data_IF_928122554547
#
_entry.id   IF_928122554547
#
_cell.length_a   1.000
_cell.length_b   1.000
_cell.length_c   1.000
_cell.angle_alpha   90.00
_cell.angle_beta   90.00
_cell.angle_gamma   90.00
#
_symmetry.space_group_name_H-M   'P 1'
#
loop_
_entity.id
_entity.type
_entity.pdbx_description
1 polymer ?
#
# COMPACT_ATOMS: atom_id res chain seq x y z
N UNK A 1 -12.83 -44.62 -39.90
CA UNK A 1 -12.35 -44.38 -38.20
C UNK A 1 -11.45 -42.20 -38.46
N UNK A 2 -12.35 -41.67 -38.00
CA UNK A 2 -11.49 -40.61 -38.07
C UNK A 2 -12.25 -39.70 -36.92
N UNK A 3 -11.36 -39.61 -35.78
CA UNK A 3 -11.60 -39.21 -34.83
C UNK A 3 -11.23 -37.80 -34.73
N UNK A 4 -12.82 -37.03 -34.45
CA UNK A 4 -12.57 -34.96 -34.11
C UNK A 4 -12.04 -35.00 -32.95
N UNK A 5 -10.94 -34.01 -32.36
CA UNK A 5 -10.87 -33.62 -31.05
C UNK A 5 -11.96 -32.96 -30.34
N UNK A 6 -12.85 -33.35 -29.31
CA UNK A 6 -12.93 -32.49 -28.50
C UNK A 6 -12.59 -31.01 -27.78
N UNK A 7 -12.59 -29.79 -28.13
CA UNK A 7 -11.95 -28.80 -27.64
C UNK A 7 -12.36 -28.67 -26.09
N UNK A 8 -10.96 -28.27 -24.81
CA UNK A 8 -11.19 -28.28 -23.60
C UNK A 8 -12.15 -27.01 -23.54
N UNK A 9 -13.04 -27.10 -22.25
CA UNK A 9 -13.54 -25.97 -21.75
C UNK A 9 -12.76 -25.07 -20.75
N UNK A 10 -12.74 -23.73 -21.23
CA UNK A 10 -11.78 -23.02 -20.34
C UNK A 10 -13.09 -22.09 -19.92
N UNK A 11 -13.14 -22.52 -18.64
CA UNK A 11 -14.03 -21.43 -17.52
C UNK A 11 -12.79 -20.42 -17.47
N UNK A 12 -13.56 -19.08 -18.19
CA UNK A 12 -13.10 -17.93 -18.28
C UNK A 12 -13.87 -16.85 -17.57
N UNK A 13 -13.67 -16.20 -16.58
CA UNK A 13 -14.33 -15.09 -15.94
C UNK A 13 -15.76 -15.64 -14.92
N UNK A 14 -15.08 -15.89 -13.65
CA UNK A 14 -16.31 -15.74 -12.44
C UNK A 14 -16.23 -14.00 -11.83
N UNK A 15 -16.48 -13.27 -12.57
CA UNK A 15 -16.82 -12.34 -12.29
C UNK A 15 -17.27 -11.47 -10.62
N UNK A 16 -16.42 -10.28 -10.35
CA UNK A 16 -17.18 -10.30 -8.91
C UNK A 16 -18.97 -10.12 -8.15
N UNK A 17 -19.36 -10.20 -9.42
CA UNK A 17 -20.87 -10.63 -9.56
C UNK A 17 -21.61 -11.70 -8.61
N UNK A 18 -20.63 -12.39 -8.49
CA UNK A 18 -20.73 -13.60 -8.41
C UNK A 18 -20.91 -13.50 -6.81
N UNK A 19 -19.90 -12.93 -5.94
CA UNK A 19 -20.16 -12.30 -4.63
C UNK A 19 -20.99 -11.75 -3.72
N UNK A 20 -21.80 -11.10 -4.57
CA UNK A 20 -22.97 -10.39 -4.18
C UNK A 20 -24.31 -11.00 -4.04
N UNK A 21 -24.26 -12.49 -4.77
CA UNK A 21 -25.55 -13.49 -4.67
C UNK A 21 -24.87 -14.03 -2.88
N UNK A 22 -23.85 -14.47 -2.96
CA UNK A 22 -24.02 -14.76 -1.33
C UNK A 22 -23.97 -14.74 -0.24
N UNK A 23 -24.25 -12.87 0.08
CA UNK A 23 -24.51 -12.13 1.30
C UNK A 23 -26.09 -12.15 0.96
N UNK A 24 -26.36 -12.28 -0.07
CA UNK A 24 -28.13 -12.24 -0.11
C UNK A 24 -28.87 -13.27 -0.14
N UNK A 25 -28.14 -14.65 -0.84
CA UNK A 25 -28.47 -15.64 -0.44
C UNK A 25 -28.72 -16.18 0.90
N UNK A 26 -27.82 -16.03 2.38
CA UNK A 26 -27.86 -16.01 3.19
C UNK A 26 -28.47 -15.47 3.86
N UNK A 27 -29.46 -15.00 3.91
CA UNK A 27 -30.47 -14.06 4.42
C UNK A 27 -31.77 -14.85 3.78
N UNK A 28 -32.26 -16.18 2.97
CA UNK A 28 -32.90 -16.16 2.74
C UNK A 28 -32.43 -18.42 3.03
N UNK A 29 -31.62 -18.97 2.66
CA UNK A 29 -31.00 -20.15 2.89
C UNK A 29 -30.46 -20.58 4.49
N UNK A 30 -30.89 -21.07 5.14
CA UNK A 30 -30.36 -20.95 6.69
C UNK A 30 -29.27 -22.27 6.65
N UNK A 31 -28.48 -22.59 5.35
CA UNK A 31 -27.59 -23.31 5.48
C UNK A 31 -26.08 -23.26 4.66
N UNK A 32 -25.16 -23.00 5.60
CA UNK A 32 -23.58 -22.57 4.49
C UNK A 32 -23.70 -23.41 3.65
N UNK A 33 -23.32 -22.68 2.51
CA UNK A 33 -23.42 -23.42 0.59
C UNK A 33 -22.22 -24.52 0.68
N UNK A 34 -21.22 -24.17 1.45
CA UNK A 34 -19.81 -25.43 1.07
C UNK A 34 -20.32 -26.51 1.45
N UNK A 35 -20.98 -26.85 2.83
CA UNK A 35 -21.48 -27.96 3.51
C UNK A 35 -21.76 -28.81 2.32
N UNK A 36 -22.15 -28.66 0.87
CA UNK A 36 -22.74 -29.62 -0.07
C UNK A 36 -21.54 -29.88 -1.53
N UNK A 37 -20.69 -28.97 -1.02
CA UNK A 37 -19.14 -29.33 -2.29
C UNK A 37 -18.03 -30.09 -1.62
N UNK A 38 -17.59 -30.76 -2.36
CA UNK A 38 -16.44 -31.77 -2.42
C UNK A 38 -15.67 -30.49 -1.55
N UNK A 39 -14.55 -31.11 -0.57
CA UNK A 39 -13.27 -30.25 -0.10
C UNK A 39 -12.49 -29.52 -1.23
N UNK A 40 -12.38 -31.05 -2.25
CA UNK A 40 -11.65 -29.82 -3.42
C UNK A 40 -12.16 -28.80 -4.01
N UNK A 41 -13.23 -28.71 -4.31
CA UNK A 41 -14.46 -27.64 -5.18
C UNK A 41 -13.80 -26.34 -4.22
N UNK A 42 -14.38 -26.66 -2.65
CA UNK A 42 -14.28 -25.47 -1.70
C UNK A 42 -12.64 -25.21 -1.78
N UNK A 43 -11.68 -25.42 -1.96
CA UNK A 43 -10.47 -25.27 -2.17
C UNK A 43 -9.84 -24.77 -3.49
N UNK A 44 -10.29 -25.29 -4.23
CA UNK A 44 -10.14 -24.56 -5.57
C UNK A 44 -10.82 -23.35 -5.50
N UNK A 45 -12.11 -23.04 -4.83
CA UNK A 45 -12.86 -21.13 -5.19
C UNK A 45 -11.91 -20.86 -4.17
N UNK A 46 -11.68 -20.97 -2.83
CA UNK A 46 -10.49 -20.59 -1.91
C UNK A 46 -8.97 -19.42 -2.89
N UNK A 47 -8.80 -20.95 -3.48
CA UNK A 47 -7.19 -19.90 -4.49
C UNK A 47 -8.08 -19.17 -5.40
N UNK A 48 -8.90 -19.66 -5.95
CA UNK A 48 -9.42 -18.17 -7.17
C UNK A 48 -9.36 -17.11 -6.71
N UNK A 49 -10.00 -16.66 -5.54
CA UNK A 49 -10.79 -15.82 -5.02
C UNK A 49 -9.13 -14.58 -4.67
N UNK A 50 -9.58 -13.87 -3.97
CA UNK A 50 -8.44 -11.96 -3.33
C UNK A 50 -9.07 -12.34 -1.94
N UNK A 51 -7.60 -12.26 -1.24
CA UNK A 51 -7.18 -12.01 0.19
C UNK A 51 -8.79 -11.63 0.57
N UNK A 52 -9.37 -10.82 0.46
CA UNK A 52 -10.40 -10.35 0.93
C UNK A 52 -11.60 -11.37 0.95
N UNK A 53 -12.07 -12.10 0.01
CA UNK A 53 -13.16 -12.74 -0.28
C UNK A 53 -12.86 -14.03 0.23
N UNK A 54 -11.57 -14.45 0.64
CA UNK A 54 -10.87 -15.60 1.05
C UNK A 54 -11.26 -15.08 2.46
N UNK A 55 -10.59 -14.24 3.39
CA UNK A 55 -10.86 -13.65 4.64
C UNK A 55 -12.32 -13.65 4.68
N UNK A 56 -12.99 -12.98 3.74
CA UNK A 56 -15.13 -13.70 4.26
C UNK A 56 -15.53 -14.64 4.39
N UNK A 57 -15.14 -15.68 3.10
CA UNK A 57 -15.79 -16.87 3.10
C UNK A 57 -15.26 -17.74 4.89
N UNK A 58 -13.93 -17.72 5.07
CA UNK A 58 -13.77 -18.54 5.94
C UNK A 58 -13.60 -17.47 7.73
N UNK A 59 -14.00 -16.34 7.46
CA UNK A 59 -14.96 -15.94 8.43
C UNK A 59 -16.53 -16.30 8.49
N UNK A 60 -17.01 -16.41 7.94
CA UNK A 60 -18.54 -17.02 7.60
C UNK A 60 -18.94 -18.69 7.73
N UNK A 61 -17.87 -19.10 6.96
CA UNK A 61 -18.43 -20.44 6.53
C UNK A 61 -17.33 -21.81 7.16
N UNK A 62 -18.01 -22.50 7.98
CA UNK A 62 -17.20 -23.63 9.10
C UNK A 62 -16.56 -24.49 8.56
N UNK A 63 -17.14 -24.59 6.85
CA UNK A 63 -16.49 -25.73 5.91
C UNK A 63 -15.20 -25.18 5.69
N UNK A 64 -15.30 -23.83 4.60
CA UNK A 64 -14.16 -22.95 4.44
C UNK A 64 -13.14 -23.07 5.16
N UNK A 65 -13.73 -22.53 6.66
CA UNK A 65 -12.51 -22.69 7.39
C UNK A 65 -12.21 -23.84 7.71
N UNK A 66 -12.49 -24.94 7.66
CA UNK A 66 -11.96 -26.37 8.05
C UNK A 66 -11.01 -26.59 6.85
N UNK A 67 -11.05 -26.58 5.40
CA UNK A 67 -10.54 -26.48 4.43
C UNK A 67 -8.98 -25.43 4.20
N UNK A 68 -9.52 -24.35 4.36
CA UNK A 68 -8.40 -23.57 4.82
C UNK A 68 -7.71 -24.09 5.83
N UNK A 69 -8.05 -24.14 6.64
CA UNK A 69 -6.81 -24.73 8.00
C UNK A 69 -6.27 -25.84 7.34
N UNK A 70 -6.92 -26.82 6.56
CA UNK A 70 -6.05 -28.22 5.83
C UNK A 70 -4.94 -27.31 4.95
N UNK A 71 -5.76 -26.79 4.03
CA UNK A 71 -4.64 -26.02 3.30
C UNK A 71 -3.68 -24.80 2.79
N UNK A 72 -3.65 -24.18 4.21
CA UNK A 72 -3.51 -22.86 4.17
C UNK A 72 -2.50 -22.58 3.84
N UNK A 73 -1.61 -22.93 3.83
CA UNK A 73 0.20 -23.27 3.08
C UNK A 73 -0.16 -22.51 1.42
N UNK A 74 -0.84 -23.69 0.89
CA UNK A 74 -0.98 -23.53 -0.42
C UNK A 74 -2.05 -22.95 -0.59
N UNK A 75 -3.16 -22.31 -0.23
CA UNK A 75 -3.64 -20.92 -0.49
C UNK A 75 -3.29 -19.90 -0.54
N UNK A 76 -2.30 -19.88 0.87
CA UNK A 76 -1.52 -18.53 0.88
C UNK A 76 -0.80 -18.18 -0.24
N UNK A 77 -0.12 -19.12 -0.67
CA UNK A 77 0.89 -19.08 -1.74
C UNK A 77 0.64 -18.67 -3.17
N UNK A 78 -0.91 -19.64 -3.54
CA UNK A 78 -2.02 -19.29 -4.92
C UNK A 78 -2.44 -17.61 -4.21
N UNK A 79 -2.81 -17.33 -3.36
CA UNK A 79 -3.32 -15.70 -3.17
C UNK A 79 -2.29 -14.80 -3.62
N UNK A 80 -0.50 -14.89 -3.21
CA UNK A 80 0.23 -14.22 -2.88
C UNK A 80 0.77 -14.43 -4.44
N UNK A 81 0.35 -15.55 -4.88
CA UNK A 81 1.25 -15.90 -6.44
C UNK A 81 0.46 -15.19 -7.36
N UNK A 82 -0.54 -15.24 -7.37
CA UNK A 82 -1.96 -14.40 -8.39
C UNK A 82 -2.13 -13.32 -8.32
N UNK A 83 -2.05 -12.89 -7.09
CA UNK A 83 -2.27 -11.20 -7.26
C UNK A 83 -0.61 -10.13 -7.49
N UNK A 84 -0.67 -9.44 -8.65
CA UNK A 84 0.05 -9.17 -9.16
C UNK A 84 0.45 -7.83 -8.25
N UNK A 85 0.31 -7.28 -6.96
CA UNK A 85 1.02 -6.34 -5.91
C UNK A 85 2.10 -7.30 -5.09
N UNK A 86 1.25 -8.24 -4.58
CA UNK A 86 1.40 -9.26 -3.35
C UNK A 86 2.79 -10.37 -3.63
N UNK A 87 2.78 -10.28 -5.59
CA UNK A 87 3.75 -11.49 -6.26
C UNK A 87 4.79 -10.55 -6.09
N UNK A 88 5.22 -9.20 -6.01
CA UNK A 88 6.52 -8.22 -6.32
C UNK A 88 7.44 -8.90 -5.40
N UNK A 89 8.83 -8.79 -5.48
CA UNK A 89 9.91 -9.61 -4.72
C UNK A 89 9.51 -8.53 -3.13
N UNK A 90 9.22 -6.95 -3.06
CA UNK A 90 9.29 -6.39 -1.93
C UNK A 90 8.49 -6.43 -1.14
N UNK A 91 7.15 -6.37 -1.45
CA UNK A 91 5.82 -6.77 -1.17
C UNK A 91 6.03 -8.75 -0.37
N UNK A 92 6.34 -9.36 -1.19
CA UNK A 92 6.74 -10.46 -0.71
C UNK A 92 7.57 -11.09 0.92
N UNK A 93 8.59 -9.81 0.38
CA UNK A 93 9.56 -9.56 1.89
C UNK A 93 9.04 -8.94 3.17
N UNK A 94 8.24 -7.82 2.50
CA UNK A 94 7.34 -7.66 4.13
C UNK A 94 6.34 -8.26 4.30
N UNK A 95 5.70 -9.28 4.17
CA UNK A 95 5.09 -10.22 4.28
C UNK A 95 5.45 -10.80 4.76
N UNK A 96 6.81 -11.82 4.35
CA UNK A 96 7.71 -12.39 5.27
C UNK A 96 7.86 -11.95 6.73
N UNK A 97 8.43 -10.83 6.94
CA UNK A 97 8.68 -9.86 7.59
C UNK A 97 7.26 -9.86 8.86
N UNK A 98 6.61 -9.83 8.27
CA UNK A 98 5.02 -9.59 9.09
C UNK A 98 5.23 -11.20 9.98
N UNK A 99 4.89 -11.74 8.74
CA UNK A 99 4.73 -13.61 9.33
C UNK A 99 5.88 -14.28 10.13
N UNK A 100 7.40 -13.40 10.33
CA UNK A 100 8.16 -13.39 11.50
C UNK A 100 7.56 -13.18 12.61
N UNK A 101 6.95 -11.63 12.58
CA UNK A 101 6.95 -10.92 13.54
C UNK A 101 5.79 -11.25 14.81
N UNK A 102 4.75 -12.35 13.84
CA UNK A 102 3.67 -12.75 14.24
C UNK A 102 3.90 -14.19 14.77
N UNK A 103 5.12 -15.08 14.21
CA UNK A 103 5.26 -16.41 14.54
C UNK A 103 5.61 -16.56 16.03
N UNK A 104 4.76 -17.02 17.06
CA UNK A 104 5.06 -17.02 18.27
C UNK A 104 5.93 -18.33 18.46
N UNK A 105 6.88 -19.01 17.49
CA UNK A 105 7.90 -19.54 18.09
C UNK A 105 9.19 -18.99 17.50
N UNK A 106 9.37 -17.94 16.97
CA UNK A 106 10.25 -17.32 16.73
C UNK A 106 10.66 -16.36 17.98
N UNK A 107 11.75 -16.17 18.43
CA UNK A 107 12.41 -15.06 19.30
C UNK A 107 13.41 -14.49 18.74
N UNK A 108 13.34 -13.41 18.94
CA UNK A 108 14.28 -12.08 18.52
C UNK A 108 15.36 -11.59 19.85
N UNK A 109 15.96 -11.10 20.14
CA UNK A 109 17.26 -10.72 20.67
C UNK A 109 17.51 -9.33 20.99
N UNK A 110 17.72 -9.04 19.68
CA UNK A 110 17.77 -7.76 19.02
C UNK A 110 17.70 -7.30 17.58
N UNK A 111 17.48 -5.68 17.38
CA UNK A 111 17.53 -5.18 16.06
C UNK A 111 18.54 -6.17 15.06
N UNK A 112 19.62 -6.02 15.07
CA UNK A 112 20.47 -7.11 14.14
C UNK A 112 20.43 -8.31 14.33
N UNK A 113 19.56 -9.26 15.19
CA UNK A 113 19.64 -10.42 14.66
C UNK A 113 18.04 -10.25 14.08
N UNK A 114 17.01 -9.29 13.96
CA UNK A 114 16.11 -9.05 13.15
C UNK A 114 16.79 -9.07 12.00
N UNK A 115 17.12 -7.82 11.55
CA UNK A 115 18.12 -7.91 10.24
C UNK A 115 19.22 -8.81 9.56
N UNK A 116 18.80 -9.97 10.60
CA UNK A 116 19.90 -11.32 9.97
C UNK A 116 19.09 -12.15 9.65
N UNK A 117 17.68 -12.26 10.26
CA UNK A 117 16.35 -13.10 10.11
C UNK A 117 15.58 -12.79 8.63
N UNK A 118 15.86 -11.00 8.44
CA UNK A 118 14.79 -10.55 6.98
C UNK A 118 15.87 -10.43 6.10
N UNK A 119 17.24 -10.50 5.73
CA UNK A 119 17.90 -10.05 4.83
C UNK A 119 18.91 -11.39 4.93
N UNK A 120 18.70 -12.62 5.13
CA UNK A 120 19.44 -13.68 4.67
C UNK A 120 19.44 -14.26 3.18
N UNK A 121 21.32 -14.41 2.86
CA UNK A 121 20.93 -14.88 1.03
C UNK A 121 19.92 -15.90 0.60
N UNK A 122 19.07 -16.84 1.33
CA UNK A 122 18.14 -17.40 1.31
C UNK A 122 16.48 -16.62 0.94
N UNK A 123 16.40 -15.87 1.44
CA UNK A 123 15.04 -15.00 1.76
C UNK A 123 14.03 -15.51 0.78
N UNK A 124 14.26 -15.48 -0.77
CA UNK A 124 13.43 -15.62 -2.00
C UNK A 124 12.54 -16.74 -1.86
N UNK A 125 12.53 -17.65 -0.60
CA UNK A 125 11.42 -18.85 -0.43
C UNK A 125 11.40 -18.10 1.55
N UNK A 126 11.54 -17.15 1.75
CA UNK A 126 11.24 -17.28 3.33
C UNK A 126 9.42 -17.04 3.96
N UNK A 127 8.69 -16.50 3.24
CA UNK A 127 7.08 -16.60 2.50
C UNK A 127 6.98 -17.78 2.87
N UNK A 128 7.48 -18.83 2.28
CA UNK A 128 7.36 -20.23 2.21
C UNK A 128 8.06 -21.26 3.79
N UNK A 129 9.05 -20.76 3.84
CA UNK A 129 9.64 -21.25 5.11
C UNK A 129 9.02 -20.67 6.58
N UNK A 130 8.78 -19.32 6.79
CA UNK A 130 8.10 -19.02 7.54
C UNK A 130 6.43 -19.58 8.03
N UNK A 131 5.80 -19.72 6.54
CA UNK A 131 4.70 -20.48 6.22
C UNK A 131 4.58 -21.68 6.49
N UNK A 132 5.36 -22.51 6.03
CA UNK A 132 6.13 -23.69 6.14
C UNK A 132 5.81 -24.61 7.71
N UNK A 133 5.61 -23.99 8.53
CA UNK A 133 4.85 -24.40 10.29
C UNK A 133 3.77 -24.23 10.09
N UNK A 134 3.34 -25.33 9.81
CA UNK A 134 2.00 -25.52 9.93
C UNK A 134 1.11 -24.84 11.49
N UNK A 135 1.30 -23.86 11.18
CA UNK A 135 0.64 -22.89 12.25
C UNK A 135 -0.54 -22.37 11.42
N UNK A 136 -2.01 -22.70 11.43
CA UNK A 136 -3.15 -22.44 10.79
C UNK A 136 -3.30 -21.27 11.43
N UNK A 137 -3.27 -20.76 12.97
CA UNK A 137 -3.56 -19.61 13.58
C UNK A 137 -2.52 -18.51 12.93
N UNK A 138 -1.56 -18.71 12.69
CA UNK A 138 -0.49 -17.42 12.01
C UNK A 138 -1.03 -17.61 10.28
N UNK A 139 -1.40 -18.45 9.82
CA UNK A 139 -2.15 -18.52 8.25
C UNK A 139 -3.55 -17.39 8.32
N UNK A 140 -4.04 -17.93 9.23
CA UNK A 140 -5.19 -16.99 9.25
C UNK A 140 -5.18 -15.98 9.80
N UNK A 141 -3.99 -15.13 10.63
CA UNK A 141 -3.13 -13.57 10.92
C UNK A 141 -2.96 -13.06 9.51
N UNK A 142 -2.18 -13.87 9.00
CA UNK A 142 -1.60 -13.02 7.51
C UNK A 142 -2.30 -12.83 7.09
N UNK A 143 -3.48 -13.97 6.76
CA UNK A 143 -4.94 -13.49 5.29
C UNK A 143 -5.79 -12.21 6.40
N UNK A 144 -5.68 -12.24 7.45
CA UNK A 144 -6.48 -10.98 7.90
C UNK A 144 -6.10 -10.04 7.86
N UNK A 145 -4.75 -9.89 7.64
CA UNK A 145 -3.74 -8.47 7.63
C UNK A 145 -3.79 -8.72 6.02
N UNK A 146 -3.56 -9.08 5.07
CA UNK A 146 -3.10 -9.14 3.51
C UNK A 146 -4.82 -8.61 2.93
N UNK A 147 -5.90 -9.01 3.99
CA UNK A 147 -7.59 -8.37 3.43
C UNK A 147 -7.12 -7.42 3.92
N UNK A 148 -6.88 -7.01 4.93
CA UNK A 148 -7.20 -5.77 5.24
C UNK A 148 -6.10 -4.63 4.54
N UNK A 149 -4.82 -4.95 4.59
CA UNK A 149 -4.13 -4.30 3.29
C UNK A 149 -5.05 -3.88 2.22
N UNK A 150 -5.20 -4.83 1.71
CA UNK A 150 -5.77 -4.65 -0.12
C UNK A 150 -7.29 -3.60 0.14
N UNK A 151 -8.04 -4.22 1.23
CA UNK A 151 -9.29 -2.78 2.06
C UNK A 151 -8.82 -1.69 1.47
N UNK A 152 -7.71 -1.27 2.88
CA UNK A 152 -7.03 -0.03 3.31
C UNK A 152 -6.79 0.48 2.01
N UNK A 153 -5.65 -0.12 0.87
CA UNK A 153 -5.54 0.31 -0.19
C UNK A 153 -6.23 1.23 -0.98
N UNK A 154 -7.76 0.58 -1.43
CA UNK A 154 -8.43 0.91 -1.90
C UNK A 154 -9.12 2.26 -1.31
N UNK A 155 -9.72 2.03 -0.09
CA UNK A 155 -9.88 3.05 0.60
C UNK A 155 -8.94 4.64 0.20
N UNK A 156 -7.98 4.31 0.82
CA UNK A 156 -7.17 5.61 0.77
C UNK A 156 -6.55 6.05 -1.29
N UNK A 157 -7.01 5.22 -1.65
CA UNK A 157 -6.84 5.44 -3.55
C UNK A 157 -7.78 6.26 -3.73
N UNK A 158 -9.10 5.79 -3.41
CA UNK A 158 -10.10 6.41 -3.20
C UNK A 158 -10.15 8.07 -2.89
N UNK A 159 -9.66 8.31 -1.67
CA UNK A 159 -9.57 9.27 -0.70
C UNK A 159 -8.46 10.41 -1.46
N UNK A 160 -7.44 9.56 -1.55
CA UNK A 160 -6.65 10.45 -2.27
C UNK A 160 -7.33 11.40 -3.69
N UNK A 161 -7.65 10.44 -4.18
CA UNK A 161 -8.55 11.10 -5.52
C UNK A 161 -9.69 12.24 -5.31
N UNK A 162 -10.12 11.78 -4.86
CA UNK A 162 -10.89 12.92 -4.20
C UNK A 162 -10.45 14.09 -3.84
N UNK A 163 -9.68 13.71 -2.99
CA UNK A 163 -8.75 14.81 -2.87
C UNK A 163 -8.46 15.67 -4.11
N UNK A 164 -7.68 15.00 -4.82
CA UNK A 164 -7.01 15.43 -6.13
C UNK A 164 -7.92 16.38 -6.99
N UNK A 165 -9.33 15.68 -6.72
CA UNK A 165 -10.43 16.55 -7.86
C UNK A 165 -10.86 17.82 -7.22
N UNK A 166 -11.03 17.55 -5.93
CA UNK A 166 -11.44 18.67 -5.02
C UNK A 166 -10.77 19.58 -5.30
N UNK A 167 -9.43 19.41 -5.31
CA UNK A 167 -8.19 20.31 -5.32
C UNK A 167 -8.25 21.12 -6.54
N UNK A 168 -8.46 20.48 -7.47
CA UNK A 168 -8.59 20.52 -9.58
C UNK A 168 -9.90 20.82 -9.54
N UNK A 169 -10.86 21.66 -8.24
CA UNK A 169 -12.51 22.16 -8.82
C UNK A 169 -12.41 23.35 -9.54
N UNK A 170 -11.99 23.48 -9.74
CA UNK A 170 -11.86 25.13 -11.21
C UNK A 170 -11.65 24.71 -12.21
N UNK A 171 -10.89 23.61 -12.37
CA UNK A 171 -10.71 22.84 -13.81
C UNK A 171 -11.75 21.52 -14.05
N UNK A 172 -12.66 21.95 -14.81
CA UNK A 172 -13.42 20.63 -14.77
C UNK A 172 -13.07 19.21 -16.23
N UNK A 173 -11.85 19.56 -16.80
CA UNK A 173 -11.29 19.32 -17.44
C UNK A 173 -10.57 18.28 -17.22
N UNK A 174 -9.57 18.86 -16.14
CA UNK A 174 -8.57 17.83 -15.59
C UNK A 174 -9.07 17.23 -14.21
N UNK A 175 -10.01 17.57 -13.62
CA UNK A 175 -10.80 16.99 -12.58
C UNK A 175 -11.47 15.93 -13.17
N UNK A 176 -11.90 15.66 -14.36
CA UNK A 176 -12.54 14.53 -15.07
C UNK A 176 -11.14 13.95 -15.29
N UNK A 177 -9.68 14.00 -16.02
CA UNK A 177 -8.76 12.99 -15.73
C UNK A 177 -8.08 12.47 -14.85
N UNK A 178 -8.54 13.52 -13.61
CA UNK A 178 -8.02 12.76 -12.51
C UNK A 178 -9.10 11.49 -11.44
N UNK A 179 -10.43 11.35 -12.42
CA UNK A 179 -11.07 10.46 -11.93
C UNK A 179 -10.76 9.58 -13.17
N UNK A 180 -9.44 9.10 -13.97
CA UNK A 180 -9.74 8.15 -14.63
C UNK A 180 -9.12 7.06 -14.06
N UNK A 181 -9.14 5.65 -14.40
CA UNK A 181 -8.76 4.67 -13.92
C UNK A 181 -7.32 4.56 -13.00
N UNK A 182 -7.33 3.33 -11.75
CA UNK A 182 -5.61 3.59 -11.23
C UNK A 182 -5.19 2.88 -11.93
N UNK A 183 -3.79 3.68 -11.92
CA UNK A 183 -2.14 3.10 -12.65
C UNK A 183 -2.10 2.13 -11.92
N UNK A 184 -1.39 0.80 -12.60
CA UNK A 184 -0.78 -0.30 -11.42
C UNK A 184 0.58 0.35 -10.12
N UNK A 185 1.07 1.22 -10.79
CA UNK A 185 2.21 1.91 -9.75
C UNK A 185 1.38 2.79 -8.94
N UNK A 186 0.25 3.33 -9.16
CA UNK A 186 -0.27 4.08 -8.24
C UNK A 186 -0.63 3.35 -7.25
N UNK A 187 -1.64 2.07 -7.25
CA UNK A 187 -2.00 1.23 -6.66
C UNK A 187 -0.72 0.51 -5.65
N UNK A 188 0.27 -0.19 -6.51
CA UNK A 188 1.28 -0.64 -6.11
C UNK A 188 2.10 0.52 -4.76
N UNK A 189 2.31 1.85 -5.28
CA UNK A 189 2.28 2.88 -4.49
C UNK A 189 2.01 2.57 -2.71
N UNK A 190 0.87 3.04 -2.85
CA UNK A 190 -0.13 2.56 -1.99
C UNK A 190 0.08 1.43 -1.00
N UNK A 191 -0.25 0.33 -1.76
CA UNK A 191 -0.08 -1.09 -0.98
C UNK A 191 1.69 -1.15 -0.31
N UNK A 192 2.38 -1.05 -1.18
CA UNK A 192 3.62 -0.72 -0.27
C UNK A 192 3.99 0.09 0.67
N UNK A 193 3.43 1.33 0.72
CA UNK A 193 3.24 2.25 1.71
C UNK A 193 2.43 1.53 3.07
N UNK A 194 1.16 0.90 2.52
CA UNK A 194 0.31 0.36 4.06
C UNK A 194 1.46 -0.78 4.59
N UNK A 195 1.95 -1.65 3.70
CA UNK A 195 2.73 -2.63 4.17
C UNK A 195 3.81 -2.33 4.98
N UNK A 196 4.76 -1.06 4.82
CA UNK A 196 5.92 -0.51 5.31
C UNK A 196 5.44 -0.28 6.60
N UNK A 197 3.75 0.94 7.01
CA UNK A 197 3.55 0.80 8.17
C UNK A 197 3.05 -0.01 8.80
N UNK A 198 2.33 -1.38 8.60
CA UNK A 198 1.82 -2.55 9.31
C UNK A 198 2.91 -3.42 9.56
N UNK A 199 4.01 -3.53 8.91
CA UNK A 199 5.64 -4.04 9.43
C UNK A 199 6.04 -3.40 10.38
N UNK A 200 6.52 -1.89 10.44
CA UNK A 200 6.79 -1.09 11.34
C UNK A 200 5.71 -1.49 12.38
N UNK A 201 4.80 -0.81 12.45
CA UNK A 201 4.15 -1.07 13.60
C UNK A 201 3.79 -1.90 14.03
N UNK A 202 3.78 -3.28 13.68
CA UNK A 202 3.72 -4.55 14.14
C UNK A 202 4.89 -4.89 15.48
N UNK A 203 5.88 -4.91 14.18
CA UNK A 203 7.11 -4.86 15.30
C UNK A 203 7.39 -4.10 16.06
N UNK A 204 7.13 -2.68 16.30
CA UNK A 204 7.23 -1.66 17.53
C UNK A 204 5.95 -1.96 18.19
N UNK A 205 4.79 -2.52 18.48
CA UNK A 205 3.91 -3.27 19.25
C UNK A 205 4.97 -4.18 19.96
N UNK A 206 5.48 -5.06 18.87
CA UNK A 206 6.19 -6.69 19.24
C UNK A 206 6.85 -6.09 20.55
N UNK A 207 8.24 -5.46 19.94
CA UNK A 207 9.34 -4.53 21.25
C UNK A 207 8.30 -4.03 22.40
N UNK A 208 7.25 -3.21 22.27
CA UNK A 208 7.04 -1.92 23.31
C UNK A 208 6.19 -3.12 24.46
N UNK A 209 5.34 -4.06 24.11
CA UNK A 209 4.85 -4.53 24.88
C UNK A 209 5.20 -5.26 26.07
N UNK A 210 6.38 -5.19 26.72
CA UNK A 210 7.72 -5.56 27.34
C UNK A 210 7.93 -3.64 28.67
N UNK A 211 7.95 -3.12 27.36
CA UNK A 211 8.23 -1.42 28.71
C UNK A 211 6.97 -1.28 30.06
N UNK A 212 5.58 -1.91 29.45
CA UNK A 212 4.42 -1.89 30.31
C UNK A 212 4.11 -2.47 31.59
N UNK A 213 5.30 -3.76 31.26
CA UNK A 213 5.08 -4.92 32.38
C UNK A 213 6.19 -5.30 33.17
N UNK A 214 7.19 -3.99 33.21
CA UNK A 214 8.03 -3.56 34.25
C UNK A 214 7.59 -3.37 35.88
N UNK A 215 6.39 -2.91 36.18
CA UNK A 215 5.59 -3.07 37.37
C UNK A 215 4.20 -3.65 37.58
N UNK A 216 5.06 -4.62 38.88
CA UNK A 216 4.80 -5.63 39.89
C UNK A 216 3.64 -6.27 39.62
N UNK A 217 2.94 -7.07 39.07
CA UNK A 217 1.67 -7.54 38.87
C UNK A 217 2.13 -9.31 38.25
N UNK A 218 2.13 -10.18 38.89
CA UNK A 218 2.59 -11.87 39.26
C UNK A 218 1.40 -12.48 38.61
N UNK A 219 0.56 -12.50 37.65
CA UNK A 219 -0.36 -12.93 36.82
C UNK A 219 -0.22 -13.55 35.10
N UNK A 220 0.19 -14.71 35.44
CA UNK A 220 -0.18 -15.43 33.59
C UNK A 220 0.70 -15.30 32.35
N UNK A 221 0.77 -16.57 31.98
CA UNK A 221 1.85 -16.83 31.04
C UNK A 221 1.10 -15.98 29.53
N UNK A 222 0.49 -14.88 29.29
CA UNK A 222 0.20 -14.06 28.19
C UNK A 222 1.72 -13.99 27.24
N UNK A 223 1.21 -14.88 25.96
CA UNK A 223 1.49 -15.83 25.08
C UNK A 223 2.39 -14.72 23.91
N UNK A 224 3.04 -13.76 24.64
CA UNK A 224 3.57 -12.41 23.80
C UNK A 224 5.40 -12.34 24.27
N UNK A 225 6.11 -12.92 24.60
CA UNK A 225 7.37 -13.10 25.71
C UNK A 225 8.86 -13.24 24.51
N UNK A 226 8.31 -13.24 22.93
CA UNK A 226 9.47 -12.94 22.43
C UNK A 226 10.40 -12.79 21.68
N UNK A 227 10.30 -10.98 22.29
CA UNK A 227 10.56 -9.70 21.44
C UNK A 227 11.39 -9.45 22.68
N UNK A 228 12.64 -9.58 23.08
CA UNK A 228 13.65 -8.91 23.68
C UNK A 228 14.54 -8.31 23.89
N UNK A 229 14.28 -7.30 23.31
CA UNK A 229 15.14 -6.13 22.95
C UNK A 229 15.46 -4.88 23.77
N UNK A 230 16.68 -4.36 23.86
CA UNK A 230 17.07 -3.73 24.35
C UNK A 230 16.97 -2.27 24.53
N UNK A 231 16.49 -1.57 25.23
CA UNK A 231 16.36 0.00 24.81
C UNK A 231 17.25 0.53 24.03
N UNK A 232 18.03 0.38 23.23
CA UNK A 232 19.16 0.65 22.63
C UNK A 232 18.96 -0.01 21.12
N UNK A 233 18.35 -1.05 21.14
CA UNK A 233 17.89 -1.64 19.87
C UNK A 233 16.53 -0.77 19.46
N UNK A 234 15.53 -0.93 20.89
CA UNK A 234 14.45 -0.28 20.43
C UNK A 234 14.56 1.18 20.01
N UNK A 235 15.47 2.02 20.02
CA UNK A 235 15.87 3.08 19.79
C UNK A 235 16.33 3.08 18.38
N UNK A 236 16.82 2.41 17.99
CA UNK A 236 17.55 2.37 16.82
C UNK A 236 16.33 1.84 15.70
N UNK A 237 15.53 1.07 15.77
CA UNK A 237 14.45 1.03 15.34
C UNK A 237 13.61 2.61 14.92
N UNK A 238 13.94 3.56 15.38
CA UNK A 238 13.45 4.94 14.84
C UNK A 238 14.21 5.38 13.63
N UNK A 239 15.59 5.09 13.11
CA UNK A 239 15.79 4.94 11.81
C UNK A 239 15.33 3.59 10.96
N UNK A 240 14.37 3.42 10.93
CA UNK A 240 13.87 1.93 10.22
C UNK A 240 13.56 2.51 9.13
N UNK A 241 13.23 3.56 8.40
CA UNK A 241 13.95 4.06 6.91
C UNK A 241 15.52 3.91 6.30
N UNK A 242 16.58 3.96 7.13
CA UNK A 242 17.40 3.81 7.38
C UNK A 242 18.14 2.16 6.56
N UNK A 243 17.43 1.77 7.67
CA UNK A 243 17.99 0.03 7.72
C UNK A 243 16.84 -0.86 6.55
N UNK A 244 16.41 -0.36 6.14
CA UNK A 244 15.45 -0.59 5.26
C UNK A 244 15.36 -0.20 3.43
N UNK A 245 16.51 0.71 3.89
CA UNK A 245 17.06 1.41 2.62
C UNK A 245 15.55 2.01 2.33
N UNK A 246 15.16 2.69 2.87
CA UNK A 246 13.80 3.38 1.99
C UNK A 246 14.31 4.71 1.78
N UNK A 247 14.70 5.20 0.29
CA UNK A 247 14.96 6.23 0.14
C UNK A 247 13.82 7.35 0.18
N UNK A 248 14.25 9.09 0.94
CA UNK A 248 13.40 10.15 1.20
C UNK A 248 12.14 10.13 0.19
N UNK A 249 12.31 9.70 -0.78
CA UNK A 249 11.22 10.26 -1.57
C UNK A 249 9.82 9.27 -1.61
N UNK A 250 10.04 7.83 -1.45
CA UNK A 250 9.48 6.78 -0.76
C UNK A 250 8.89 7.18 0.74
N UNK A 251 10.11 7.20 1.48
CA UNK A 251 9.50 7.87 2.58
C UNK A 251 8.24 8.69 2.86
N UNK A 252 8.06 10.32 1.51
CA UNK A 252 7.35 10.77 1.46
C UNK A 252 5.70 10.16 1.08
N UNK A 253 6.24 9.35 0.06
CA UNK A 253 4.87 8.17 -0.21
C UNK A 253 4.42 7.38 1.40
N UNK A 254 4.94 6.76 2.13
CA UNK A 254 4.90 6.23 3.42
C UNK A 254 4.12 7.80 4.37
N UNK A 255 4.15 8.50 4.31
CA UNK A 255 3.86 9.93 4.77
C UNK A 255 2.60 10.29 4.54
N UNK A 256 2.60 10.11 2.52
CA UNK A 256 1.20 10.60 2.51
C UNK A 256 0.08 9.76 2.53
N UNK A 257 0.17 8.41 2.71
CA UNK A 257 -0.55 7.78 3.03
C UNK A 257 -1.09 7.31 4.23
N UNK A 258 -0.15 7.71 5.70
CA UNK A 258 -0.38 7.74 6.76
C UNK A 258 -1.46 8.94 7.42
N UNK A 259 -0.94 10.35 6.11
CA UNK A 259 -1.93 11.19 6.60
C UNK A 259 -3.37 10.78 6.21
N UNK A 260 -3.44 9.99 5.59
CA UNK A 260 -4.90 9.60 4.60
C UNK A 260 -5.37 8.82 5.70
N UNK A 261 -4.68 7.71 6.15
CA UNK A 261 -4.95 6.72 7.45
C UNK A 261 -5.80 7.18 8.40
N UNK A 262 -5.18 8.45 8.78
CA UNK A 262 -5.05 9.40 9.80
C UNK A 262 -6.83 9.85 9.78
N UNK A 263 -6.49 10.77 8.40
CA UNK A 263 -8.19 11.21 8.10
C UNK A 263 -9.08 10.22 8.16
N UNK A 264 -8.93 8.94 7.72
CA UNK A 264 -10.06 7.62 7.84
C UNK A 264 -10.08 7.15 9.16
N UNK A 265 -9.61 8.08 10.25
CA UNK A 265 -9.45 7.22 11.67
C UNK A 265 -8.64 6.34 12.35
N UNK A 266 -7.66 6.13 11.44
CA UNK A 266 -6.70 5.20 12.44
C UNK A 266 -6.09 5.85 12.88
N UNK A 267 -6.00 5.11 14.50
CA UNK A 267 -5.18 5.53 15.45
C UNK A 267 -3.91 5.71 15.37
N UNK A 268 -3.36 6.58 15.25
CA UNK A 268 -1.96 7.38 15.44
C UNK A 268 -1.24 7.33 16.96
N UNK A 269 -0.50 6.59 16.94
CA UNK A 269 0.14 6.70 18.46
C UNK A 269 1.96 7.83 18.48
N UNK A 270 1.13 8.64 19.49
CA UNK A 270 2.08 9.24 19.25
C UNK A 270 3.25 9.09 20.04
N UNK A 271 4.85 8.97 19.76
CA UNK A 271 5.34 9.09 20.91
C UNK A 271 5.65 10.13 22.36
N UNK A 272 6.01 9.17 23.25
CA UNK A 272 5.87 10.10 24.27
C UNK A 272 6.92 11.40 24.52
N UNK A 273 7.32 11.73 23.95
CA UNK A 273 8.54 12.88 23.53
C UNK A 273 7.41 13.75 22.97
N UNK A 274 8.24 15.20 23.60
CA UNK A 274 7.01 16.38 23.23
C UNK A 274 7.86 17.01 21.74
N UNK A 275 8.96 16.63 21.57
CA UNK A 275 9.27 17.01 20.06
C UNK A 275 8.17 16.34 18.61
N UNK A 276 7.55 14.66 19.58
CA UNK A 276 7.45 13.74 18.24
C UNK A 276 5.59 14.32 18.51
N UNK A 277 4.94 15.26 19.00
CA UNK A 277 4.16 16.26 19.07
C UNK A 277 3.74 16.54 17.45
N UNK A 278 4.86 17.62 16.96
CA UNK A 278 5.15 17.70 15.87
C UNK A 278 5.13 16.98 14.29
N UNK A 279 5.44 15.83 14.62
CA UNK A 279 5.71 14.83 14.11
C UNK A 279 4.50 13.73 13.38
N UNK A 280 3.13 14.20 14.29
CA UNK A 280 1.94 13.68 13.84
C UNK A 280 1.13 13.84 12.58
N UNK A 281 1.13 14.97 12.30
CA UNK A 281 1.42 15.92 10.76
C UNK A 281 2.40 16.93 10.25
N UNK A 282 3.43 16.89 10.34
CA UNK A 282 4.66 17.69 9.80
C UNK A 282 3.94 18.50 8.66
N UNK A 283 4.06 19.54 8.58
CA UNK A 283 3.87 20.31 7.85
C UNK A 283 5.39 20.17 6.92
N UNK A 284 6.50 19.65 6.73
CA UNK A 284 7.56 19.45 6.16
C UNK A 284 7.61 18.09 4.99
N UNK A 285 8.29 18.14 4.07
CA UNK A 285 8.80 17.01 3.50
C UNK A 285 9.33 16.10 4.14
N UNK A 286 9.27 14.91 3.75
CA UNK A 286 10.13 13.55 4.76
C UNK A 286 11.50 13.77 4.28
N UNK A 287 11.83 13.69 3.11
CA UNK A 287 13.53 14.31 2.71
C UNK A 287 13.91 15.58 3.38
N UNK A 288 13.17 16.71 4.26
CA UNK A 288 13.78 17.46 5.12
C UNK A 288 13.92 16.88 6.34
N UNK A 289 13.26 15.52 6.93
CA UNK A 289 13.74 15.19 8.17
C UNK A 289 15.10 14.85 8.49
N UNK A 290 15.13 14.69 9.78
CA UNK A 290 16.16 13.83 10.34
C UNK A 290 16.38 12.69 10.06
N UNK A 291 17.76 11.57 9.73
CA UNK A 291 17.92 10.48 9.23
C UNK A 291 17.12 9.47 10.58
N UNK A 292 17.62 9.45 11.39
CA UNK A 292 16.71 8.95 12.38
C UNK A 292 15.13 9.02 12.89
N UNK A 293 14.50 9.65 11.93
CA UNK A 293 12.83 10.18 12.07
C UNK A 293 12.49 9.12 11.74
N UNK A 294 11.38 8.47 13.06
CA UNK A 294 10.62 7.25 12.61
C UNK A 294 9.48 7.36 11.66
N UNK A 295 9.06 6.54 10.62
CA UNK A 295 7.96 6.44 10.54
C UNK A 295 6.58 6.76 11.37
N UNK A 296 5.40 6.93 10.73
CA UNK A 296 4.50 6.92 11.61
C UNK A 296 3.83 5.50 12.21
N UNK A 297 3.82 5.63 13.51
CA UNK A 297 2.93 4.18 13.98
C UNK A 297 1.75 4.24 14.29
N UNK A 298 1.27 3.45 14.10
CA UNK A 298 -0.48 2.96 14.21
C UNK A 298 -0.22 1.99 15.47
N UNK A 299 -1.24 1.94 15.94
CA UNK A 299 -1.94 1.26 17.48
C UNK A 299 -2.32 -0.25 16.95
N UNK A 300 -3.34 0.21 15.82
CA UNK A 300 -4.39 -0.11 14.93
C UNK A 300 -4.16 0.06 13.26
N UNK A 301 -5.07 -0.91 12.62
CA UNK A 301 -5.26 -0.57 10.96
C UNK A 301 -6.86 -0.12 10.67
N UNK A 302 -7.32 -1.16 12.06
CA UNK A 302 -8.87 -1.49 11.97
C UNK A 302 -9.93 0.10 11.82
N UNK A 303 -10.28 0.58 10.51
CA UNK A 303 -10.96 1.64 10.53
C UNK A 303 -12.30 1.26 10.67
N UNK A 304 -13.32 2.66 10.79
CA UNK A 304 -14.80 2.30 11.54
C UNK A 304 -15.28 1.44 10.32
N UNK A 305 -16.58 0.86 10.83
CA UNK A 305 -17.22 -0.30 10.49
C UNK A 305 -17.90 0.48 9.53
N UNK A 306 -18.13 1.36 9.17
CA UNK A 306 -19.24 2.33 8.29
C UNK A 306 -18.47 2.61 7.04
N UNK A 307 -16.59 2.83 7.28
CA UNK A 307 -15.96 2.92 5.91
C UNK A 307 -15.80 1.39 5.61
N UNK A 308 -15.69 0.21 6.24
CA UNK A 308 -15.36 -1.33 5.45
C UNK A 308 -16.48 -1.84 5.00
N UNK A 309 -17.73 -1.03 5.25
CA UNK A 309 -18.86 -2.64 4.48
C UNK A 309 -19.32 -1.84 3.39
N UNK A 310 -18.53 -0.74 2.69
CA UNK A 310 -19.26 -0.53 1.50
C UNK A 310 -18.22 -1.43 0.45
N UNK A 311 -18.93 -2.13 0.26
CA UNK A 311 -17.96 -3.58 -1.03
C UNK A 311 -17.87 -2.72 -2.16
N UNK A 312 -19.30 -1.80 -2.42
CA UNK A 312 -18.93 -1.20 -3.90
C UNK A 312 -17.21 -0.60 -4.03
N UNK A 313 -16.46 -0.10 -2.81
CA UNK A 313 -15.03 0.39 -3.05
C UNK A 313 -13.79 -0.84 -3.37
N UNK A 314 -14.39 -1.85 -3.56
CA UNK A 314 -13.34 -3.10 -3.14
C UNK A 314 -13.24 -2.80 -4.57
N UNK A 315 -11.45 -3.59 -4.78
CA UNK A 315 -11.67 -4.67 -6.71
C UNK A 315 -10.11 -4.92 -6.33
N UNK A 316 -9.54 -5.76 -7.06
CA UNK A 316 -8.61 -6.39 -7.40
C UNK A 316 -7.65 -5.48 -7.99
N UNK A 317 -6.03 -5.62 -7.49
CA UNK A 317 -5.52 -4.55 -8.09
C UNK A 317 -5.43 -5.22 -9.74
N UNK A 318 -4.92 -3.94 -10.73
CA UNK A 318 -4.56 -3.93 -11.90
C UNK A 318 -3.51 -5.04 -12.54
N UNK A 319 -3.51 -5.57 -13.69
CA UNK A 319 -2.60 -6.40 -13.91
C UNK A 319 -1.17 -5.74 -14.16
N UNK A 320 0.10 -6.61 -14.06
CA UNK A 320 1.59 -5.73 -14.00
C UNK A 320 1.63 -5.24 -15.31
N UNK A 321 1.99 -4.22 -15.86
CA UNK A 321 1.97 -3.79 -17.40
C UNK A 321 2.75 -4.00 -18.15
N UNK A 322 2.34 -4.42 -19.41
CA UNK A 322 3.49 -5.12 -20.20
C UNK A 322 4.29 -3.99 -20.50
N UNK A 323 5.71 -4.33 -20.43
CA UNK A 323 6.80 -3.06 -21.43
C UNK A 323 6.59 -3.28 -22.46
N UNK A 324 6.17 -2.14 -22.53
CA UNK A 324 5.85 -1.64 -24.32
C UNK A 324 6.87 0.07 -24.48
N UNK A 325 6.58 0.57 -25.64
CA UNK A 325 7.14 1.94 -25.39
C UNK A 325 6.29 3.05 -25.00
N UNK A 326 4.65 2.87 -24.78
CA UNK A 326 4.00 3.61 -23.75
C UNK A 326 4.51 3.43 -22.04
N UNK A 327 4.81 2.43 -21.69
CA UNK A 327 4.39 2.22 -20.63
C UNK A 327 5.97 2.63 -19.94
N UNK A 328 7.15 2.16 -21.25
CA UNK A 328 8.29 3.05 -21.14
C UNK A 328 8.67 4.35 -20.67
N UNK A 329 7.80 4.82 -21.84
CA UNK A 329 7.62 6.60 -22.02
C UNK A 329 7.09 7.80 -20.60
N UNK A 330 6.06 6.72 -20.19
CA UNK A 330 5.40 7.64 -19.12
C UNK A 330 6.74 6.82 -17.56
N UNK A 331 7.27 5.76 -17.58
CA UNK A 331 7.39 5.03 -16.22
C UNK A 331 6.48 4.32 -15.41
N UNK A 332 5.47 3.50 -16.59
CA UNK A 332 4.60 2.79 -15.90
C UNK A 332 5.01 1.66 -15.76
N UNK A 333 6.38 0.93 -15.80
CA UNK A 333 6.37 -0.17 -15.67
C UNK A 333 7.61 -0.59 -14.04
N UNK A 334 7.51 -1.87 -13.82
CA UNK A 334 8.41 -2.23 -12.41
C UNK A 334 9.11 -1.50 -12.18
N UNK A 335 11.03 -1.87 -13.14
CA UNK A 335 11.73 -1.35 -13.12
C UNK A 335 11.62 0.51 -12.51
N UNK A 336 10.70 0.86 -12.55
CA UNK A 336 10.66 2.24 -12.17
C UNK A 336 9.58 2.57 -10.97
N UNK A 337 9.39 1.54 -9.93
CA UNK A 337 8.74 1.66 -8.97
C UNK A 337 9.58 1.77 -7.42
N UNK A 338 10.84 1.52 -7.53
CA UNK A 338 11.81 2.17 -6.79
C UNK A 338 12.12 3.71 -7.25
N UNK A 339 12.29 4.12 -8.52
CA UNK A 339 12.68 5.37 -8.54
C UNK A 339 11.83 6.43 -8.37
N UNK A 340 12.44 7.60 -7.99
CA UNK A 340 11.94 8.58 -7.44
C UNK A 340 11.70 8.84 -9.16
N UNK A 341 9.79 9.28 -8.77
CA UNK A 341 9.04 9.79 -9.68
C UNK A 341 9.27 11.15 -10.36
N UNK A 342 9.57 11.31 -11.45
CA UNK A 342 9.61 12.31 -12.43
C UNK A 342 8.95 14.02 -11.46
N UNK A 343 7.61 13.85 -11.65
CA UNK A 343 6.73 14.64 -10.78
C UNK A 343 7.02 14.84 -9.11
N UNK A 344 7.94 14.11 -8.60
CA UNK A 344 8.33 14.62 -7.18
C UNK A 344 9.76 14.94 -7.25
N UNK A 345 10.47 14.96 -8.24
CA UNK A 345 11.98 15.67 -8.59
C UNK A 345 11.07 17.17 -9.17
N UNK A 346 10.33 17.05 -9.85
CA UNK A 346 10.03 18.11 -10.52
C UNK A 346 9.16 19.28 -9.03
N UNK A 347 8.45 18.88 -7.94
CA UNK A 347 8.05 19.59 -6.46
C UNK A 347 9.08 19.46 -6.31
N UNK A 348 9.60 18.54 -5.56
CA UNK A 348 11.23 19.15 -5.17
C UNK A 348 11.77 20.42 -5.51
N UNK A 349 12.38 20.30 -7.28
CA UNK A 349 12.49 21.66 -7.62
C UNK A 349 12.48 22.97 -7.73
N UNK A 350 10.70 22.53 -7.93
CA UNK A 350 9.63 23.80 -7.65
C UNK A 350 9.43 24.52 -6.32
N UNK A 351 10.38 23.56 -4.94
CA UNK A 351 9.98 23.89 -3.56
C UNK A 351 11.39 25.15 -3.57
N UNK A 352 11.97 24.13 -4.01
CA UNK A 352 13.59 25.03 -3.76
C UNK A 352 13.74 26.09 -4.56
N UNK A 353 13.34 26.13 -5.29
CA UNK A 353 13.13 27.74 -6.40
C UNK A 353 12.12 28.84 -5.36
N UNK A 354 11.44 27.84 -4.69
CA UNK A 354 9.97 28.70 -4.15
C UNK A 354 10.79 29.53 -3.12
N UNK A 355 11.46 28.28 -2.43
CA UNK A 355 12.44 29.11 -1.14
C UNK A 355 13.96 29.99 -1.30
N UNK A 356 14.36 29.97 -2.43
CA UNK A 356 15.11 30.79 -2.93
C UNK A 356 15.31 32.00 -3.08
N UNK A 357 13.85 32.17 -3.18
CA UNK A 357 13.69 33.23 -3.75
C UNK A 357 13.78 33.75 -5.17
N UNK A 358 14.26 33.13 -6.13
CA UNK A 358 14.46 33.10 -7.52
C UNK A 358 13.73 33.77 -7.95
N UNK A 359 14.40 35.27 -8.79
CA UNK A 359 13.03 36.49 -9.39
C UNK A 359 12.76 37.36 -8.57
N UNK A 360 13.06 37.24 -6.97
CA UNK A 360 12.58 38.21 -6.23
C UNK A 360 11.58 38.56 -6.11
N UNK A 361 10.56 37.49 -6.18
CA UNK A 361 9.36 37.26 -5.56
C UNK A 361 9.87 36.49 -3.88
N UNK A 362 8.76 36.81 -2.60
CA UNK A 362 8.88 36.24 -1.53
C UNK A 362 8.24 35.02 -1.87
N UNK A 363 9.07 34.28 -0.94
CA UNK A 363 8.93 32.73 -0.48
C UNK A 363 7.40 32.40 -0.86
N UNK A 364 6.71 31.56 -1.60
CA UNK A 364 5.47 31.23 -1.26
C UNK A 364 4.89 30.22 -0.19
N UNK A 365 4.45 30.79 0.30
CA UNK A 365 4.16 29.82 1.64
C UNK A 365 3.49 28.50 1.43
N UNK A 366 2.91 28.57 0.17
CA UNK A 366 1.82 27.38 -0.45
C UNK A 366 3.04 26.33 -0.42
N UNK A 367 4.14 26.29 -1.03
CA UNK A 367 5.15 25.36 -1.52
C UNK A 367 5.64 24.64 0.26
N UNK A 368 5.93 25.67 1.37
CA UNK A 368 5.86 24.92 2.34
C UNK A 368 5.33 24.14 3.19
N UNK A 369 4.34 24.02 3.30
CA UNK A 369 3.39 23.25 3.55
C UNK A 369 2.45 21.95 2.33
N UNK A 370 3.59 20.97 2.94
CA UNK A 370 3.25 19.82 2.25
C UNK A 370 1.77 19.18 2.29
N UNK A 371 1.00 19.27 3.34
CA UNK A 371 0.04 18.58 3.48
C UNK A 371 -0.96 18.47 2.59
N UNK A 372 -1.38 19.67 2.02
CA UNK A 372 -2.48 19.60 0.80
C UNK A 372 -1.71 18.39 0.05
N UNK A 373 -0.63 18.77 -0.86
CA UNK A 373 0.02 17.89 -1.54
C UNK A 373 -0.12 16.25 -1.28
N UNK A 374 -0.13 15.92 0.21
CA UNK A 374 -0.36 14.66 0.64
C UNK A 374 -1.83 14.11 0.50
N UNK A 375 -2.55 15.14 1.29
CA UNK A 375 -3.82 14.88 0.83
C UNK A 375 -4.14 14.63 -0.47
N UNK A 376 -4.18 15.11 -1.68
CA UNK A 376 -4.44 15.14 -2.76
C UNK A 376 -3.11 13.84 -3.75
N UNK A 377 -2.71 13.19 -2.87
CA UNK A 377 -1.38 11.91 -3.31
C UNK A 377 -0.94 12.62 -4.91
N UNK A 378 -0.19 13.84 -5.03
CA UNK A 378 0.32 14.32 -5.83
C UNK A 378 1.42 13.57 -5.93
N UNK A 379 1.78 13.19 -5.21
CA UNK A 379 3.83 12.46 -5.04
C UNK A 379 3.47 10.66 -5.00
N UNK A 380 2.44 10.57 -5.04
CA UNK A 380 1.90 8.87 -5.51
C UNK A 380 1.31 8.47 -6.86
N UNK A 381 0.87 9.59 -7.52
CA UNK A 381 0.31 9.13 -8.84
C UNK A 381 1.10 9.16 -9.72
N UNK A 382 0.97 8.38 -10.78
CA UNK A 382 1.51 7.85 -11.90
C UNK A 382 1.96 9.71 -12.82
N UNK A 383 3.15 9.19 -13.79
CA UNK A 383 4.04 10.61 -14.92
C UNK A 383 2.66 10.43 -15.55
N UNK A 384 1.60 10.04 -16.43
CA UNK A 384 0.73 9.79 -17.25
C UNK A 384 -0.20 10.42 -16.80
N UNK A 385 -0.78 10.56 -15.33
CA UNK A 385 -1.98 11.13 -14.91
C UNK A 385 -1.32 12.53 -14.49
N UNK A 386 -0.13 13.14 -13.71
CA UNK A 386 0.19 14.01 -13.57
C UNK A 386 0.43 14.86 -14.94
N UNK A 387 0.54 14.45 -15.59
CA UNK A 387 0.61 15.34 -17.02
C UNK A 387 -0.48 15.06 -17.73
N UNK A 388 -1.35 14.47 -17.54
CA UNK A 388 -2.57 14.93 -17.82
C UNK A 388 -3.58 15.65 -17.48
N UNK A 389 -3.47 16.10 -16.21
CA UNK A 389 -3.63 17.14 -15.53
C UNK A 389 -2.74 18.41 -15.06
N UNK A 390 -2.17 18.35 -16.19
CA UNK A 390 -0.74 19.71 -16.47
C UNK A 390 -0.19 20.20 -14.79
N UNK A 391 -0.01 19.22 -14.44
CA UNK A 391 1.03 19.43 -13.05
C UNK A 391 2.29 18.67 -13.42
N UNK A 392 2.43 17.63 -14.80
CA UNK A 392 3.90 17.96 -15.13
C UNK A 392 3.96 18.08 -16.57
N UNK A 393 4.99 19.10 -17.49
CA UNK A 393 5.21 19.22 -18.28
C UNK A 393 6.06 18.10 -19.75
N UNK A 394 5.88 18.25 -20.37
CA UNK A 394 5.90 17.47 -21.47
C UNK A 394 7.46 17.80 -21.97
N UNK A 395 8.36 16.89 -21.06
CA UNK A 395 9.42 17.33 -21.08
C UNK A 395 10.60 16.46 -22.71
N UNK A 396 9.28 15.65 -23.26
CA UNK A 396 9.86 15.15 -24.81
C UNK A 396 9.56 15.87 -25.75
N UNK A 397 10.88 16.76 -26.24
CA UNK A 397 10.95 16.75 -28.00
C UNK A 397 10.30 15.82 -29.22
N UNK A 398 10.68 14.69 -28.44
CA UNK A 398 10.23 13.88 -29.80
C UNK A 398 8.06 13.59 -29.34
N UNK A 399 7.60 13.00 -30.33
CA UNK A 399 6.33 12.52 -29.51
C UNK A 399 6.17 11.56 -28.90
N UNK A 400 5.51 11.83 -27.90
CA UNK A 400 5.50 11.05 -26.60
C UNK A 400 4.63 10.27 -26.97
N UNK A 401 4.67 8.53 -27.29
CA UNK A 401 3.30 8.11 -27.07
C UNK A 401 2.56 7.73 -26.08
N UNK A 402 1.07 8.03 -26.19
CA UNK A 402 -0.15 7.98 -25.16
C UNK A 402 -0.71 6.98 -24.92
N UNK A 403 -1.14 6.53 -23.73
CA UNK A 403 -2.09 5.40 -22.86
C UNK A 403 -3.14 4.90 -23.85
N UNK A 404 -4.02 6.36 -24.20
CA UNK A 404 -4.81 5.89 -25.03
C UNK A 404 -4.75 5.83 -26.77
N UNK A 405 -3.47 5.60 -26.98
CA UNK A 405 -2.94 5.34 -28.23
C UNK A 405 -2.52 6.87 -28.88
N UNK A 406 -2.22 6.86 -30.38
CA UNK A 406 -1.28 8.17 -30.75
C UNK A 406 -0.50 8.53 -29.94
N UNK A 407 0.32 9.81 -30.21
CA UNK A 407 1.37 10.66 -29.83
C UNK A 407 1.10 11.99 -29.24
N UNK A 408 1.26 12.21 -28.03
CA UNK A 408 1.40 13.76 -27.65
C UNK A 408 1.82 14.37 -28.72
N UNK A 409 1.09 15.78 -29.45
CA UNK A 409 2.13 16.16 -30.37
C UNK A 409 3.04 17.17 -29.78
N UNK A 410 4.15 17.10 -30.05
CA UNK A 410 5.41 18.42 -29.51
C UNK A 410 4.69 19.44 -29.51
N UNK A 411 4.53 20.26 -28.24
CA UNK A 411 4.49 21.73 -28.48
C UNK A 411 5.35 22.35 -28.72
N UNK A 412 5.18 23.15 -29.68
CA UNK A 412 6.28 24.25 -30.49
C UNK A 412 7.19 24.92 -29.28
N UNK A 413 6.82 25.62 -27.93
CA UNK A 413 7.20 25.92 -27.32
C UNK A 413 7.20 24.80 -25.88
N UNK A 414 8.21 24.01 -25.69
CA UNK A 414 8.05 23.50 -24.65
C UNK A 414 8.00 24.08 -23.01
N UNK A 415 6.67 23.76 -22.80
CA UNK A 415 5.95 23.67 -21.61
C UNK A 415 7.56 24.31 -20.17
N UNK A 416 7.67 25.12 -19.43
CA UNK A 416 8.75 25.00 -18.74
C UNK A 416 7.94 24.63 -17.34
N UNK A 417 8.60 24.22 -16.53
CA UNK A 417 8.64 24.20 -15.28
C UNK A 417 7.97 25.51 -14.07
N UNK A 418 8.46 26.81 -14.39
CA UNK A 418 7.30 27.83 -14.46
C UNK A 418 6.11 27.78 -15.19
N UNK A 419 5.68 26.96 -15.97
CA UNK A 419 4.99 27.13 -16.97
C UNK A 419 3.50 26.44 -15.87
N UNK A 420 4.06 25.23 -15.34
CA UNK A 420 3.40 24.31 -14.55
C UNK A 420 3.50 24.84 -12.99
N UNK A 421 3.78 25.73 -12.73
CA UNK A 421 3.80 26.13 -10.96
C UNK A 421 2.64 26.81 -10.35
N UNK A 422 1.86 27.67 -11.65
CA UNK A 422 0.77 27.98 -10.99
C UNK A 422 -0.68 26.83 -10.68
N UNK A 423 -0.62 25.73 -11.37
CA UNK A 423 -1.12 24.45 -11.44
C UNK A 423 -0.58 23.90 -10.19
N UNK A 424 0.58 23.86 -9.46
CA UNK A 424 0.65 23.16 -8.29
C UNK A 424 0.49 24.23 -6.92
N UNK A 425 0.17 25.45 -7.43
CA UNK A 425 -0.31 26.00 -6.42
C UNK A 425 -1.96 26.20 -6.16
N UNK A 426 -2.38 26.10 -7.30
CA UNK A 426 -3.93 25.38 -7.21
C UNK A 426 -3.98 24.31 -6.34
N UNK A 427 -3.26 23.46 -6.57
CA UNK A 427 -3.49 22.21 -5.45
C UNK A 427 -3.48 22.35 -4.16
N UNK A 428 -2.68 23.44 -3.26
CA UNK A 428 -2.71 23.96 -2.19
C UNK A 428 -3.62 25.14 -1.91
N UNK A 429 -4.72 25.09 -2.62
CA UNK A 429 -6.19 26.12 -2.65
C UNK A 429 -5.32 27.29 -2.76
N UNK A 430 -4.56 27.79 -2.97
CA UNK A 430 -4.26 29.20 -3.28
C UNK A 430 -4.52 29.68 -4.76
N UNK A 431 -5.70 30.60 -5.10
CA UNK A 431 -6.38 31.19 -6.22
C UNK A 431 -5.49 32.57 -6.45
N UNK A 432 -4.71 32.61 -7.76
CA UNK A 432 -4.21 33.34 -8.26
C UNK A 432 -4.92 34.88 -8.25
#
# INVERSE_FOLDING_TARGET
>A
MIRTPVPPLHFTEISSSFLFSFECLYAAFAMDPFQRLPAELVSQVLRNTDFMGVDGLVSVSLEARAVFQANSRAIIQDLVSSNPITSHPEIRKLLSNIALIHDPSICCTSLDEYMQLTNGEGNENAVESTLCRQNSDLACRILRIAAQTQCLACICLLTLRQGLVTALGTSPNRAQKANEPFSYLEEYHVYWAIWQLECYSDLRKAVDSRASSSTNSAEGPSTGQNWIWSRESINKLDAYTTFNEIHDFRAEQIWAVASVLVELGAPLVSPSTRESLALQHPSTVAWDFPPNTPIPFFSSFQLARSVRNDHSLLWCPPQTPIEDPVTKAWYLTLPFCHKPSGQTMLFRSLRHGALRGHCGRRPSAAMEDISPYRRSGVLLWDSWRMYSIGLMPNSSRKGRPAPGGGFIEPDCEAVTGEDVMPNWFEIAGVKQ
#
